data_IF_336547201139
#
_entry.id   IF_336547201139
#
_cell.length_a   1.000
_cell.length_b   1.000
_cell.length_c   1.000
_cell.angle_alpha   90.00
_cell.angle_beta   90.00
_cell.angle_gamma   90.00
#
_symmetry.space_group_name_H-M   'P 1'
#
loop_
_entity.id
_entity.type
_entity.pdbx_description
1 polymer ?
#
# COMPACT_ATOMS: atom_id res chain seq x y z
N UNK A 1 13.33 -16.27 28.00
CA UNK A 1 12.81 -15.01 27.05
C UNK A 1 11.36 -14.71 27.01
N UNK A 2 10.90 -13.63 27.65
CA UNK A 2 9.43 -13.80 27.89
C UNK A 2 9.63 -12.92 26.82
N UNK A 3 8.30 -13.71 26.33
CA UNK A 3 7.33 -13.43 25.46
C UNK A 3 7.44 -12.66 23.97
N UNK A 4 7.87 -13.66 22.73
CA UNK A 4 7.95 -13.13 21.67
C UNK A 4 6.85 -12.70 21.24
N UNK A 5 6.76 -11.51 20.64
CA UNK A 5 5.46 -10.93 20.58
C UNK A 5 4.77 -11.35 18.89
N UNK A 6 5.19 -12.34 18.78
CA UNK A 6 5.23 -13.16 17.84
C UNK A 6 4.89 -14.87 17.98
N UNK A 7 3.37 -15.14 17.38
CA UNK A 7 3.34 -16.44 17.46
C UNK A 7 4.28 -17.29 16.76
N UNK A 8 4.92 -17.36 15.83
CA UNK A 8 5.60 -18.23 14.25
C UNK A 8 7.11 -17.74 14.72
N UNK A 9 8.09 -18.59 14.43
CA UNK A 9 9.53 -18.30 14.17
C UNK A 9 9.75 -18.35 12.69
N UNK A 10 10.96 -17.50 12.68
CA UNK A 10 11.28 -17.77 11.49
C UNK A 10 10.32 -16.76 10.27
N UNK A 11 10.47 -17.15 9.12
CA UNK A 11 10.11 -16.65 8.27
C UNK A 11 8.33 -16.12 8.20
N UNK A 12 7.68 -17.19 8.98
CA UNK A 12 5.68 -16.76 9.17
C UNK A 12 6.18 -15.73 10.01
N UNK A 13 6.66 -15.84 11.38
CA UNK A 13 7.44 -14.64 12.53
C UNK A 13 7.45 -13.34 11.91
N UNK A 14 8.43 -13.37 11.13
CA UNK A 14 8.94 -12.06 10.11
C UNK A 14 7.66 -11.30 9.03
N UNK A 15 6.92 -12.48 8.63
CA UNK A 15 6.07 -12.13 7.62
C UNK A 15 4.35 -11.50 8.65
N UNK A 16 4.19 -11.86 9.81
CA UNK A 16 3.86 -11.58 11.02
C UNK A 16 3.84 -9.57 11.09
N UNK A 17 4.79 -9.67 11.42
CA UNK A 17 5.50 -8.89 11.94
C UNK A 17 5.69 -7.40 10.60
N UNK A 18 5.60 -7.81 9.43
CA UNK A 18 5.82 -6.98 7.80
C UNK A 18 4.34 -6.78 8.09
N UNK A 19 3.59 -7.44 8.39
CA UNK A 19 2.20 -7.06 7.96
C UNK A 19 1.36 -6.95 8.79
N UNK A 20 2.04 -6.19 10.10
CA UNK A 20 1.34 -5.30 10.99
C UNK A 20 2.00 -3.89 10.88
N UNK A 21 3.53 -4.00 10.05
CA UNK A 21 3.80 -2.56 9.60
C UNK A 21 3.13 -1.92 8.58
N UNK A 22 3.10 -2.68 7.97
CA UNK A 22 2.73 -2.75 6.52
C UNK A 22 1.14 -1.91 6.52
N UNK A 23 0.21 -2.66 7.41
CA UNK A 23 -1.13 -2.27 8.13
C UNK A 23 -1.10 -1.58 8.94
N UNK A 24 -0.18 -0.94 9.77
CA UNK A 24 -0.21 0.72 10.53
C UNK A 24 0.50 1.82 9.43
N UNK A 25 1.62 1.45 8.65
CA UNK A 25 1.68 2.59 7.56
C UNK A 25 0.32 3.27 6.25
N UNK A 26 -0.13 2.13 6.26
CA UNK A 26 -1.45 2.03 5.52
C UNK A 26 -2.72 2.77 6.39
N UNK A 27 -2.44 2.89 7.42
CA UNK A 27 -3.33 3.26 8.80
C UNK A 27 -4.50 2.05 8.43
N UNK A 28 -4.73 1.24 8.06
CA UNK A 28 -5.73 0.48 8.64
C UNK A 28 -5.63 -0.83 9.48
N UNK A 29 -4.73 -1.01 10.25
CA UNK A 29 -4.92 -1.59 11.73
C UNK A 29 -4.55 -2.71 12.27
N UNK A 30 -4.96 -4.00 10.88
CA UNK A 30 -5.55 -5.45 10.77
C UNK A 30 -3.78 -5.60 11.17
N UNK A 31 -3.86 -7.20 11.79
CA UNK A 31 -2.96 -7.94 12.51
C UNK A 31 -2.88 -9.03 12.01
N UNK A 32 -2.18 -10.01 12.47
CA UNK A 32 -2.30 -11.14 13.02
C UNK A 32 -2.98 -11.59 13.85
N UNK A 33 -3.72 -12.55 14.70
CA UNK A 33 -4.49 -12.71 15.86
C UNK A 33 -3.13 -12.94 16.76
N UNK A 34 -2.37 -13.91 16.06
CA UNK A 34 -0.68 -14.28 17.23
C UNK A 34 -0.33 -13.38 17.45
N UNK A 35 -0.38 -12.11 17.33
CA UNK A 35 0.75 -10.94 17.03
C UNK A 35 0.41 -10.69 18.71
N UNK A 36 1.35 -10.14 19.56
CA UNK A 36 0.98 -9.70 20.87
C UNK A 36 1.56 -8.12 20.75
N UNK A 37 0.78 -7.22 20.01
CA UNK A 37 1.04 -6.04 20.04
C UNK A 37 1.23 -4.55 21.03
N UNK A 38 0.61 -4.57 22.22
CA UNK A 38 0.64 -4.23 23.27
C UNK A 38 2.34 -4.50 24.20
N UNK A 39 3.13 -4.03 23.57
CA UNK A 39 4.30 -3.82 24.02
C UNK A 39 4.93 -2.40 23.48
N UNK A 40 5.75 -1.59 24.78
CA UNK A 40 6.24 -0.51 24.76
C UNK A 40 7.02 0.02 23.06
N UNK A 41 7.94 -1.32 22.83
CA UNK A 41 9.03 -0.94 21.50
C UNK A 41 7.42 -1.16 19.95
N UNK A 42 6.32 -1.79 20.25
CA UNK A 42 5.56 -2.09 19.26
C UNK A 42 4.83 -1.02 18.80
N UNK A 43 4.12 -0.29 20.64
CA UNK A 43 3.19 0.23 20.28
C UNK A 43 4.09 2.14 19.77
N UNK A 44 5.18 2.22 20.33
CA UNK A 44 5.72 3.32 19.86
C UNK A 44 6.31 3.11 17.96
N UNK A 45 7.14 2.28 17.83
CA UNK A 45 6.94 2.48 16.52
C UNK A 45 5.96 2.14 15.36
N UNK A 46 5.30 1.37 15.64
CA UNK A 46 3.62 0.99 14.83
C UNK A 46 2.87 2.94 14.86
N UNK A 47 3.04 3.06 16.10
CA UNK A 47 2.64 4.81 16.34
C UNK A 47 3.75 5.57 15.25
N UNK A 48 4.82 5.47 14.70
CA UNK A 48 5.62 6.57 13.84
C UNK A 48 5.27 5.90 12.72
N UNK A 49 5.10 4.47 11.84
CA UNK A 49 4.71 4.16 10.98
C UNK A 49 3.25 4.75 10.69
N UNK A 50 2.51 4.67 11.68
CA UNK A 50 1.29 5.75 11.17
C UNK A 50 1.79 6.67 10.72
N UNK A 51 2.33 7.66 11.76
CA UNK A 51 2.18 8.88 11.67
C UNK A 51 2.61 9.12 10.32
N UNK A 52 4.11 8.59 9.90
CA UNK A 52 4.66 8.78 8.51
C UNK A 52 3.70 8.31 7.04
N UNK A 53 2.95 7.38 7.46
CA UNK A 53 2.28 6.89 6.06
C UNK A 53 1.35 7.49 6.27
N UNK A 54 0.86 8.20 7.42
CA UNK A 54 -0.01 9.34 6.40
C UNK A 54 0.33 10.88 6.08
N UNK A 55 0.94 11.02 7.29
CA UNK A 55 1.21 12.47 7.15
C UNK A 55 2.36 12.89 5.62
N UNK A 56 3.45 11.72 5.48
CA UNK A 56 4.58 12.07 4.67
C UNK A 56 3.70 12.17 2.95
N UNK A 57 2.91 11.09 2.65
CA UNK A 57 1.92 11.33 1.40
C UNK A 57 0.69 12.55 1.06
N UNK A 58 0.19 13.03 2.52
CA UNK A 58 -0.11 14.05 2.56
C UNK A 58 0.40 15.32 1.89
N UNK A 59 1.44 15.26 2.70
CA UNK A 59 2.36 16.86 2.22
C UNK A 59 3.16 16.67 0.65
N UNK A 60 3.24 15.35 0.53
CA UNK A 60 3.78 15.04 -0.66
C UNK A 60 2.94 15.64 -1.95
N UNK A 61 1.87 15.00 -1.68
CA UNK A 61 0.55 15.19 -2.45
C UNK A 61 0.02 17.01 -2.71
N UNK A 62 -0.33 17.34 -1.76
CA UNK A 62 -0.05 19.37 -1.14
C UNK A 62 1.05 20.09 -2.03
N UNK A 63 2.18 19.72 -1.47
CA UNK A 63 3.27 19.62 -2.63
C UNK A 63 3.51 19.76 -4.40
N UNK A 64 3.21 18.81 -4.14
CA UNK A 64 2.70 18.56 -6.06
C UNK A 64 1.70 19.16 -6.17
N UNK A 65 0.35 19.39 -5.94
CA UNK A 65 -0.65 20.20 -6.37
C UNK A 65 -0.36 21.20 -6.34
N UNK A 66 0.17 21.89 -5.62
CA UNK A 66 0.60 23.68 -5.76
C UNK A 66 1.74 23.80 -6.42
N UNK A 67 2.40 23.05 -6.70
CA UNK A 67 3.34 23.25 -8.11
C UNK A 67 2.73 22.88 -9.03
N UNK A 68 1.58 22.10 -9.21
CA UNK A 68 1.29 22.23 -10.52
C UNK A 68 0.26 23.55 -10.99
N UNK A 69 -0.45 23.58 -9.69
CA UNK A 69 -1.28 25.33 -9.66
C UNK A 69 -0.73 26.18 -10.29
N UNK A 70 0.72 26.19 -10.52
CA UNK A 70 1.48 27.42 -10.65
C UNK A 70 1.53 27.13 -12.11
N UNK A 71 1.54 26.10 -12.95
CA UNK A 71 1.88 25.88 -14.06
C UNK A 71 0.56 26.62 -15.20
N UNK A 72 0.93 26.68 -16.35
CA UNK A 72 0.18 27.52 -16.97
C UNK A 72 -0.72 26.25 -18.05
N UNK A 73 -1.96 26.43 -18.54
CA UNK A 73 -2.55 25.29 -18.98
C UNK A 73 -2.09 25.63 -20.01
N UNK A 74 -1.92 24.05 -20.55
CA UNK A 74 -1.20 23.88 -21.91
C UNK A 74 -2.44 23.79 -22.66
N UNK A 75 -2.57 24.42 -24.02
CA UNK A 75 -3.45 24.20 -24.85
C UNK A 75 -3.66 23.03 -25.86
N UNK A 76 -5.26 22.73 -25.94
CA UNK A 76 -5.42 21.48 -26.52
C UNK A 76 -4.38 21.50 -27.87
N UNK A 77 -3.94 20.29 -28.24
CA UNK A 77 -3.09 20.14 -29.44
C UNK A 77 -3.60 18.68 -30.31
N UNK A 78 -3.26 18.82 -31.54
CA UNK A 78 -3.83 17.25 -32.09
C UNK A 78 -3.14 15.91 -31.18
N UNK A 79 -2.02 16.08 -30.75
CA UNK A 79 -1.54 15.19 -29.69
C UNK A 79 -2.15 14.77 -28.32
N UNK A 80 -3.14 15.74 -28.02
CA UNK A 80 -4.49 15.92 -26.32
C UNK A 80 -4.98 14.68 -26.68
N UNK A 81 -5.05 13.62 -25.88
CA UNK A 81 -6.12 12.75 -26.08
C UNK A 81 -7.31 13.21 -24.91
N UNK A 82 -8.18 12.86 -25.98
CA UNK A 82 -9.80 13.83 -25.45
C UNK A 82 -10.41 12.95 -24.28
N UNK A 83 -10.68 12.92 -23.40
CA UNK A 83 -10.94 12.53 -22.30
C UNK A 83 -12.31 12.40 -22.76
N UNK A 84 -13.28 12.68 -23.67
CA UNK A 84 -14.72 12.40 -23.46
C UNK A 84 -14.82 11.39 -24.63
N UNK A 85 -13.82 10.66 -25.12
CA UNK A 85 -13.66 9.66 -26.53
C UNK A 85 -13.94 8.34 -25.77
N UNK A 86 -14.47 7.15 -26.32
CA UNK A 86 -14.14 6.19 -26.05
C UNK A 86 -12.99 5.17 -26.05
N UNK A 87 -11.97 5.89 -26.28
CA UNK A 87 -10.41 5.65 -26.44
C UNK A 87 -9.83 5.63 -25.02
N UNK A 88 -10.15 7.04 -24.81
CA UNK A 88 -9.47 7.22 -23.38
C UNK A 88 -10.49 6.22 -21.96
N UNK A 89 -11.98 6.23 -22.05
CA UNK A 89 -12.61 5.26 -21.44
C UNK A 89 -12.27 3.94 -21.17
N UNK A 90 -11.72 3.93 -22.53
CA UNK A 90 -10.79 1.97 -22.44
C UNK A 90 -9.62 2.48 -22.14
N UNK A 91 -9.11 2.92 -22.49
CA UNK A 91 -7.52 3.19 -21.66
C UNK A 91 -7.88 3.57 -20.23
N UNK A 92 -8.44 4.02 -19.54
CA UNK A 92 -8.65 3.46 -18.13
C UNK A 92 -9.57 2.37 -17.23
N UNK A 93 -10.60 1.99 -17.97
CA UNK A 93 -10.82 0.67 -17.74
C UNK A 93 -9.52 -0.11 -17.79
N UNK A 94 -8.75 -0.58 -18.78
CA UNK A 94 -7.48 -1.30 -18.85
C UNK A 94 -6.39 -0.87 -17.29
N UNK A 95 -6.28 -0.13 -17.45
CA UNK A 95 -5.53 0.56 -16.43
C UNK A 95 -6.14 -0.16 -15.19
N UNK A 96 -7.12 0.30 -14.98
CA UNK A 96 -7.71 -0.12 -13.70
C UNK A 96 -7.83 -1.83 -13.17
N UNK A 97 -8.52 -2.11 -14.48
CA UNK A 97 -7.98 -4.34 -14.44
C UNK A 97 -6.63 -4.35 -14.26
N UNK A 98 -5.35 -4.29 -15.12
CA UNK A 98 -4.14 -3.99 -14.80
C UNK A 98 -3.94 -3.81 -13.73
N UNK A 99 -4.16 -2.82 -13.09
CA UNK A 99 -3.79 -2.00 -11.23
C UNK A 99 -4.62 -3.25 -10.06
N UNK A 100 -5.63 -3.60 -10.79
CA UNK A 100 -6.30 -4.14 -9.75
C UNK A 100 -5.83 -6.07 -9.63
N UNK A 101 -5.64 -6.43 -10.87
CA UNK A 101 -5.02 -7.97 -11.40
C UNK A 101 -3.35 -7.97 -10.79
N UNK A 102 -2.89 -6.70 -10.68
CA UNK A 102 -1.59 -6.45 -10.44
C UNK A 102 -1.07 -6.51 -8.60
N UNK A 103 -2.48 -6.24 -7.77
CA UNK A 103 -2.69 -5.78 -6.27
C UNK A 103 -2.47 -7.21 -6.10
N UNK A 104 -3.66 -8.02 -6.57
CA UNK A 104 -4.71 -8.53 -5.59
C UNK A 104 -4.07 -10.28 -6.25
N UNK A 105 -3.75 -10.76 -7.73
CA UNK A 105 -3.18 -11.77 -8.01
C UNK A 105 -1.96 -12.62 -7.54
N UNK A 106 -0.87 -11.85 -7.33
CA UNK A 106 0.19 -12.37 -6.78
C UNK A 106 -0.06 -12.68 -5.34
N UNK A 107 -0.78 -12.42 -4.33
CA UNK A 107 -1.05 -12.79 -3.10
C UNK A 107 -1.69 -13.59 -3.12
N UNK A 108 -2.52 -13.66 -3.88
CA UNK A 108 -3.74 -14.91 -4.00
C UNK A 108 -2.79 -16.18 -4.85
N UNK A 109 -2.31 -16.23 -6.15
CA UNK A 109 -1.96 -17.15 -6.10
C UNK A 109 -0.35 -17.68 -5.49
N UNK A 110 0.27 -16.55 -5.30
CA UNK A 110 1.52 -16.95 -4.54
C UNK A 110 1.63 -17.96 -3.15
N UNK A 111 1.05 -17.14 -2.31
CA UNK A 111 0.78 -17.67 -1.20
C UNK A 111 0.23 -19.65 -1.59
N UNK A 112 -0.65 -19.93 -1.82
CA UNK A 112 -0.68 -21.38 -2.20
C UNK A 112 -0.07 -22.15 -2.95
N UNK A 113 0.36 -21.71 -4.20
CA UNK A 113 1.45 -22.40 -4.34
C UNK A 113 2.86 -22.73 -3.41
N UNK A 114 3.17 -21.70 -2.93
CA UNK A 114 4.49 -21.85 -1.94
C UNK A 114 3.81 -22.61 -1.02
N UNK A 115 2.55 -22.66 -0.16
CA UNK A 115 2.68 -23.65 0.93
C UNK A 115 2.15 -25.45 0.23
N UNK A 116 2.11 -25.25 -1.31
CA UNK A 116 1.30 -26.90 -2.08
C UNK A 116 2.96 -27.32 -2.33
N UNK A 117 3.87 -26.78 -2.89
CA UNK A 117 5.51 -26.90 -2.72
C UNK A 117 6.16 -27.41 -1.46
N UNK A 118 6.01 -27.15 -0.25
CA UNK A 118 6.49 -27.04 1.06
C UNK A 118 6.06 -29.10 1.27
#
# INVERSE_FOLDING_TARGET
VEGTSLLNPGSHGFSELLYAFTSAANNNGSAFGGITANTPWLNASLGVAMLLGRFVPIVLVLSLAGSLAVQDPVPATAGTLPTHRPLFVALLFGVVVIIAALTYFPMLALGPLAEGLL
#
